data_IF_646783464403
#
_entry.id   IF_646783464403
#
_cell.length_a   1.000
_cell.length_b   1.000
_cell.length_c   1.000
_cell.angle_alpha   90.00
_cell.angle_beta   90.00
_cell.angle_gamma   90.00
#
_symmetry.space_group_name_H-M   'P 1'
#
loop_
_entity.id
_entity.type
_entity.pdbx_description
1 polymer ?
#
# COMPACT_ATOMS: atom_id res chain seq x y z
N UNK A 1 1.87 1.88 10.24
CA UNK A 1 0.68 1.48 10.67
C UNK A 1 0.36 -0.03 10.06
N UNK A 2 -0.03 -0.74 11.06
CA UNK A 2 0.27 -2.35 10.53
C UNK A 2 -1.22 -2.68 11.43
N UNK A 3 -1.86 -3.63 10.07
CA UNK A 3 -3.38 -4.27 10.49
C UNK A 3 -3.24 -5.57 10.29
N UNK A 4 -4.13 -6.35 11.01
CA UNK A 4 -4.43 -7.72 10.74
C UNK A 4 -5.80 -7.95 9.52
N UNK A 5 -5.56 -8.65 8.71
CA UNK A 5 -6.44 -8.86 7.82
C UNK A 5 -7.56 -10.39 7.82
N UNK A 6 -8.44 -9.89 7.68
CA UNK A 6 -9.51 -10.90 8.38
C UNK A 6 -9.73 -12.04 6.82
N UNK A 7 -8.50 -11.82 5.79
CA UNK A 7 -8.74 -12.77 5.11
C UNK A 7 -7.39 -13.63 4.30
N UNK A 8 -7.30 -14.70 3.72
CA UNK A 8 -6.12 -14.93 3.12
C UNK A 8 -5.15 -14.21 2.93
N UNK A 9 -3.58 -14.41 2.88
CA UNK A 9 -3.07 -13.94 1.80
C UNK A 9 -3.65 -13.31 0.46
N UNK A 10 -3.40 -14.61 -0.15
CA UNK A 10 -4.29 -14.44 -1.79
C UNK A 10 -5.23 -13.53 -1.78
N UNK A 11 -6.51 -13.77 -0.89
CA UNK A 11 -7.81 -12.89 -0.81
C UNK A 11 -7.79 -11.39 -0.41
N UNK A 12 -6.69 -11.24 0.29
CA UNK A 12 -6.07 -9.62 1.01
C UNK A 12 -5.84 -8.89 -0.12
N UNK A 13 -4.92 -9.65 -1.14
CA UNK A 13 -3.87 -9.21 -2.34
C UNK A 13 -5.13 -8.84 -3.38
N UNK A 14 -6.09 -9.81 -3.23
CA UNK A 14 -7.50 -9.11 -4.51
C UNK A 14 -8.12 -7.99 -4.07
N UNK A 15 -8.62 -8.38 -2.69
CA UNK A 15 -9.49 -7.15 -2.13
C UNK A 15 -8.48 -6.03 -2.29
N UNK A 16 -7.52 -5.78 -1.88
CA UNK A 16 -6.57 -4.37 -1.98
C UNK A 16 -6.66 -3.82 -3.17
N UNK A 17 -6.55 -4.69 -4.63
CA UNK A 17 -6.36 -4.44 -5.94
C UNK A 17 -7.44 -4.16 -5.85
N UNK A 18 -8.80 -5.03 -6.06
CA UNK A 18 -10.38 -4.33 -6.48
C UNK A 18 -10.17 -2.83 -5.83
N UNK A 19 -10.16 -2.94 -4.49
CA UNK A 19 -10.69 -1.32 -3.41
C UNK A 19 -9.84 -0.07 -4.36
N UNK A 20 -8.21 -0.64 -4.65
CA UNK A 20 -7.82 0.24 -5.20
C UNK A 20 -8.04 1.07 -6.66
N UNK A 21 -8.11 -0.04 -7.52
CA UNK A 21 -8.86 -0.02 -8.81
C UNK A 21 -10.13 0.64 -8.94
N UNK A 22 -11.06 0.32 -8.02
CA UNK A 22 -12.13 0.90 -7.95
C UNK A 22 -12.52 2.44 -7.81
N UNK A 23 -11.17 3.05 -7.18
CA UNK A 23 -11.70 4.65 -6.80
C UNK A 23 -10.14 5.20 -7.93
N UNK A 24 -9.68 4.56 -8.49
CA UNK A 24 -9.11 5.05 -9.50
C UNK A 24 -7.65 5.10 -9.58
N UNK A 25 -7.08 3.97 -8.75
CA UNK A 25 -5.59 4.04 -8.22
C UNK A 25 -5.36 2.93 -9.33
N UNK A 26 -3.69 3.26 -9.73
CA UNK A 26 -3.40 2.22 -10.49
C UNK A 26 -2.60 0.98 -9.61
N UNK A 27 -1.93 -0.07 -9.63
CA UNK A 27 -1.10 -0.93 -9.67
C UNK A 27 -0.45 -1.06 -10.58
N UNK A 28 1.12 -0.44 -9.92
CA UNK A 28 2.32 -0.33 -10.96
C UNK A 28 3.32 -1.51 -10.86
N UNK A 29 3.18 -2.21 -9.41
CA UNK A 29 3.82 -3.37 -9.39
C UNK A 29 3.12 -4.42 -8.60
N UNK A 30 3.92 -5.73 -8.57
CA UNK A 30 3.39 -6.57 -7.26
C UNK A 30 4.46 -7.32 -7.10
N UNK A 31 5.06 -6.75 -6.05
CA UNK A 31 6.59 -7.40 -6.05
C UNK A 31 6.43 -8.85 -4.99
N UNK A 32 7.22 -9.78 -5.28
CA UNK A 32 6.52 -11.34 -4.36
C UNK A 32 8.30 -11.47 -4.01
N UNK A 33 8.10 -11.07 -3.24
CA UNK A 33 9.36 -11.34 -1.72
C UNK A 33 10.05 -12.67 -1.67
N UNK A 34 8.54 -13.52 -1.48
CA UNK A 34 8.70 -15.14 -2.01
C UNK A 34 9.66 -15.74 -2.73
N UNK A 35 9.09 -14.97 -3.78
CA UNK A 35 9.25 -16.06 -5.46
C UNK A 35 10.77 -15.81 -5.15
N UNK A 36 11.16 -14.33 -5.11
CA UNK A 36 12.33 -14.05 -5.38
C UNK A 36 13.32 -14.74 -4.18
N UNK A 37 12.99 -14.88 -2.96
CA UNK A 37 13.76 -15.87 -2.28
C UNK A 37 13.86 -17.31 -2.97
N UNK A 38 13.06 -17.61 -3.41
CA UNK A 38 13.06 -18.95 -3.70
C UNK A 38 13.67 -19.03 -5.07
N UNK A 39 14.51 -18.28 -5.88
CA UNK A 39 14.55 -18.02 -7.15
C UNK A 39 16.67 -18.24 -6.63
N UNK A 40 16.93 -17.64 -5.35
CA UNK A 40 18.24 -18.07 -5.06
C UNK A 40 18.61 -18.75 -3.60
N UNK A 41 17.38 -19.74 -4.04
CA UNK A 41 17.76 -20.72 -3.19
C UNK A 41 17.19 -20.62 -1.11
N UNK A 42 16.57 -19.38 -1.06
CA UNK A 42 15.96 -19.07 -0.03
C UNK A 42 14.52 -19.36 0.78
N UNK A 43 13.93 -19.69 1.73
CA UNK A 43 12.51 -19.64 1.60
C UNK A 43 12.25 -18.41 2.51
N UNK A 44 11.02 -17.99 2.98
CA UNK A 44 10.50 -17.02 3.63
C UNK A 44 9.07 -17.17 4.02
N UNK A 45 8.01 -16.57 4.42
CA UNK A 45 6.70 -16.58 4.13
C UNK A 45 6.23 -15.43 3.24
N UNK A 46 4.80 -15.69 2.55
CA UNK A 46 4.22 -15.53 1.73
C UNK A 46 4.54 -13.51 2.55
N UNK A 47 4.98 -12.68 1.62
CA UNK A 47 5.66 -11.68 1.71
C UNK A 47 5.70 -10.70 0.33
N UNK A 48 4.32 -9.80 -0.09
CA UNK A 48 4.17 -8.86 -0.80
C UNK A 48 3.28 -7.88 -1.00
N UNK A 49 4.45 -6.85 -1.55
CA UNK A 49 4.31 -5.29 -1.91
C UNK A 49 3.48 -5.10 -2.92
N UNK A 50 2.56 -4.50 -2.56
CA UNK A 50 1.86 -3.95 -3.94
C UNK A 50 2.06 -2.28 -4.04
N UNK A 51 2.17 -1.57 -5.61
CA UNK A 51 2.86 -0.28 -5.68
C UNK A 51 2.02 -0.07 -6.17
N UNK A 52 1.37 0.91 -5.65
CA UNK A 52 0.12 1.63 -6.31
C UNK A 52 0.22 3.46 -5.79
N UNK A 53 -0.68 4.08 -7.02
CA UNK A 53 -0.46 5.27 -7.04
C UNK A 53 -1.59 5.94 -7.94
N UNK A 54 -2.40 7.08 -7.56
CA UNK A 54 -3.09 7.77 -8.41
C UNK A 54 -2.29 8.97 -9.45
N UNK A 55 -2.22 9.53 -10.79
CA UNK A 55 -1.10 10.18 -11.24
C UNK A 55 -2.38 11.30 -11.07
N UNK A 56 -3.63 11.48 -11.15
CA UNK A 56 -3.98 12.74 -10.68
C UNK A 56 -3.95 13.60 -9.14
N UNK A 57 -3.72 12.73 -8.01
CA UNK A 57 -3.59 12.61 -6.61
C UNK A 57 -1.66 13.18 -6.28
N UNK A 58 -1.03 12.08 -7.41
CA UNK A 58 0.60 12.40 -6.85
C UNK A 58 1.37 13.38 -7.85
N UNK A 59 0.61 13.98 -9.14
CA UNK A 59 1.17 14.64 -9.57
C UNK A 59 1.31 15.98 -9.37
N UNK A 60 1.03 16.56 -9.13
CA UNK A 60 0.47 17.68 -8.30
C UNK A 60 1.61 17.70 -6.93
N UNK A 61 1.28 16.90 -6.24
CA UNK A 61 2.63 16.37 -4.66
C UNK A 61 4.56 16.81 -5.70
N UNK A 62 4.38 16.18 -6.72
CA UNK A 62 5.84 16.47 -7.09
C UNK A 62 6.26 17.69 -8.13
N UNK A 63 5.26 18.02 -8.58
CA UNK A 63 5.23 19.54 -9.33
C UNK A 63 5.55 20.39 -8.19
N UNK A 64 4.77 20.24 -6.85
CA UNK A 64 5.47 21.29 -6.08
C UNK A 64 6.74 21.33 -5.24
N UNK A 65 6.96 19.76 -5.30
CA UNK A 65 8.18 19.35 -4.31
C UNK A 65 8.80 18.04 -5.36
N UNK A 66 9.58 18.46 -6.57
CA UNK A 66 10.14 17.07 -7.42
C UNK A 66 10.88 16.25 -6.58
N UNK A 67 11.81 16.12 -5.89
CA UNK A 67 11.95 15.24 -5.09
C UNK A 67 11.32 14.65 -3.89
N UNK A 68 10.08 15.06 -3.99
CA UNK A 68 9.04 13.97 -3.07
C UNK A 68 8.57 12.90 -4.13
N UNK A 69 8.68 12.77 -5.12
CA UNK A 69 8.54 11.38 -6.66
C UNK A 69 9.21 10.68 -5.76
N UNK A 70 10.21 10.43 -4.47
CA UNK A 70 10.96 9.65 -3.95
C UNK A 70 10.33 8.65 -3.38
N UNK A 71 8.98 9.32 -2.36
CA UNK A 71 8.30 8.80 -1.59
C UNK A 71 7.09 8.16 -2.07
N UNK A 72 6.68 8.30 -3.70
CA UNK A 72 5.65 7.38 -4.83
C UNK A 72 6.33 6.68 -5.69
N UNK A 73 5.57 5.64 -6.07
CA UNK A 73 3.99 5.40 -5.71
C UNK A 73 3.87 5.42 -4.43
N UNK A 74 2.90 4.82 -3.37
CA UNK A 74 2.76 4.30 -2.11
C UNK A 74 2.75 3.19 -2.31
N UNK A 75 2.95 2.58 -0.93
CA UNK A 75 2.93 0.78 -1.34
C UNK A 75 2.46 0.52 0.11
N UNK A 76 1.42 -0.96 -0.01
CA UNK A 76 1.05 -1.56 1.13
C UNK A 76 1.91 -2.97 1.13
N UNK A 77 2.47 -3.15 2.26
CA UNK A 77 2.68 -4.88 2.37
C UNK A 77 2.05 -6.17 2.74
N UNK A 78 2.07 -6.83 2.20
CA UNK A 78 0.62 -7.91 2.85
C UNK A 78 1.97 -9.30 3.14
N UNK A 79 2.02 -9.71 4.84
CA UNK A 79 2.83 -10.62 4.49
C UNK A 79 1.77 -11.48 5.35
N UNK A 80 2.37 -13.13 5.84
CA UNK A 80 2.11 -13.83 6.53
C UNK A 80 2.80 -13.75 7.53
N UNK A 81 1.95 -13.72 9.38
CA UNK A 81 2.85 -14.06 10.42
C UNK A 81 2.37 -14.87 10.88
N UNK A 82 2.97 -16.31 11.28
CA UNK A 82 2.42 -17.64 11.81
C UNK A 82 1.15 -18.04 10.76
N UNK A 83 -0.16 -17.53 12.09
CA UNK A 83 -1.62 -17.56 11.28
C UNK A 83 -2.65 -16.48 10.96
N UNK A 84 -1.49 -15.76 10.62
CA UNK A 84 -1.99 -14.05 10.48
C UNK A 84 -1.89 -13.67 9.10
N UNK A 85 -2.68 -12.89 8.77
CA UNK A 85 -2.09 -12.50 7.73
C UNK A 85 -2.06 -10.31 8.08
N UNK A 86 -0.94 -10.27 8.05
CA UNK A 86 -0.44 -8.64 8.22
C UNK A 86 -0.35 -7.65 7.18
N UNK A 87 -1.09 -6.66 7.11
CA UNK A 87 -0.95 -5.28 6.17
C UNK A 87 -0.38 -4.39 7.01
N UNK A 88 0.16 -3.83 6.15
CA UNK A 88 1.81 -2.54 6.51
C UNK A 88 1.49 -1.91 5.60
N UNK A 89 1.82 -0.94 5.83
CA UNK A 89 1.48 0.70 5.18
C UNK A 89 2.78 2.05 6.22
N UNK A 90 3.04 2.93 5.43
CA UNK A 90 3.41 4.24 5.82
C UNK A 90 2.32 5.05 6.16
N UNK A 91 1.89 5.71 6.77
CA UNK A 91 0.82 6.73 6.87
C UNK A 91 1.42 7.72 6.16
N UNK A 92 0.13 8.93 5.83
CA UNK A 92 0.67 9.63 4.73
C UNK A 92 1.21 10.86 6.02
N UNK A 93 0.88 10.77 7.11
CA UNK A 93 1.19 12.22 8.20
C UNK A 93 3.03 11.68 8.24
N UNK A 94 3.42 10.88 7.82
CA UNK A 94 5.09 10.32 8.44
C UNK A 94 5.36 11.52 7.03
N UNK A 95 4.84 11.30 5.63
CA UNK A 95 5.63 12.29 4.62
C UNK A 95 5.27 13.73 5.01
N UNK A 96 4.71 14.41 5.79
CA UNK A 96 4.29 15.92 5.86
C UNK A 96 5.51 16.02 5.83
N UNK A 97 5.95 17.23 5.03
CA UNK A 97 7.07 18.07 5.18
C UNK A 97 8.28 17.60 4.14
N UNK A 98 8.14 16.48 4.04
CA UNK A 98 9.53 15.15 3.18
C UNK A 98 9.50 16.12 2.31
N UNK A 99 10.82 16.48 1.87
CA UNK A 99 11.91 16.55 0.26
C UNK A 99 11.16 18.22 0.16
N UNK A 100 10.76 19.16 1.22
CA UNK A 100 9.71 20.13 1.28
C UNK A 100 8.47 20.46 0.56
N UNK A 101 8.03 19.40 0.90
CA UNK A 101 6.13 19.75 0.12
C UNK A 101 5.96 20.44 1.44
N UNK A 102 4.65 21.12 0.62
CA UNK A 102 4.07 22.31 1.03
C UNK A 102 3.77 21.90 2.35
N UNK A 103 3.35 22.45 3.30
CA UNK A 103 2.46 22.48 4.88
C UNK A 103 0.77 21.57 4.56
N UNK A 104 0.25 20.34 4.95
CA UNK A 104 -0.78 19.55 4.18
C UNK A 104 -1.08 19.21 3.11
N UNK A 105 -0.13 19.05 2.28
CA UNK A 105 -0.44 18.72 0.92
C UNK A 105 -0.27 17.17 0.86
N UNK A 106 0.60 16.72 2.45
CA UNK A 106 0.30 14.97 2.37
C UNK A 106 -0.69 14.84 2.68
N UNK A 107 -2.05 15.38 2.84
CA UNK A 107 -3.53 14.64 3.77
C UNK A 107 -3.93 14.91 2.55
N UNK A 108 -3.63 14.78 1.02
CA UNK A 108 -3.75 14.48 -0.40
C UNK A 108 -3.82 12.83 -0.46
N UNK A 109 -3.04 12.08 0.28
CA UNK A 109 -2.68 10.99 0.28
C UNK A 109 -3.26 10.11 1.00
N UNK A 110 -3.92 10.70 2.57
CA UNK A 110 -5.07 10.28 3.60
C UNK A 110 -6.00 8.88 2.64
N UNK A 111 -6.43 9.46 1.98
CA UNK A 111 -8.12 8.87 1.14
C UNK A 111 -7.66 7.07 0.84
N UNK A 112 -6.22 7.15 0.47
CA UNK A 112 -5.68 5.52 0.55
C UNK A 112 -5.61 4.93 1.48
N UNK A 113 -5.59 5.45 2.51
CA UNK A 113 -5.51 4.68 4.00
C UNK A 113 -6.81 3.74 4.79
N UNK A 114 -8.02 4.65 4.16
CA UNK A 114 -9.54 4.09 4.32
C UNK A 114 -9.52 3.11 3.16
N UNK A 115 -9.24 3.39 1.83
CA UNK A 115 -9.82 2.47 1.21
C UNK A 115 -8.64 0.51 1.56
N UNK A 116 -7.71 0.93 1.96
CA UNK A 116 -6.51 -0.55 2.68
C UNK A 116 -7.15 -0.99 3.39
N UNK A 117 -7.72 0.03 4.79
CA UNK A 117 -8.19 -0.50 5.92
C UNK A 117 -9.93 -1.33 5.51
N UNK A 118 -10.22 -0.52 4.81
CA UNK A 118 -11.88 -1.08 4.68
C UNK A 118 -11.43 -2.71 3.47
N UNK A 119 -10.39 -2.57 3.18
CA UNK A 119 -10.55 -3.59 2.19
C UNK A 119 -10.34 -5.07 2.75
N UNK A 120 -9.64 -5.01 3.91
CA UNK A 120 -8.91 -6.24 4.63
C UNK A 120 -10.15 -6.29 6.25
N UNK A 121 -11.06 -5.47 6.56
CA UNK A 121 -11.84 -5.67 7.41
C UNK A 121 -12.99 -6.63 7.07
N UNK A 122 -13.29 -7.32 8.46
CA UNK A 122 -14.25 -8.66 8.31
C UNK A 122 -15.77 -8.33 7.54
N UNK A 123 -16.41 -8.81 6.66
CA UNK A 123 -17.81 -8.28 6.06
C UNK A 123 -18.28 -7.43 7.05
N UNK A 124 -19.12 -6.81 6.82
CA UNK A 124 -20.23 -6.34 7.70
C UNK A 124 -21.50 -7.51 8.16
N UNK A 125 -21.47 -7.07 9.25
CA UNK A 125 -22.68 -8.68 9.83
C UNK A 125 -24.05 -7.49 9.66
N UNK A 126 -24.88 -8.06 8.42
CA UNK A 126 -25.71 -7.46 8.19
C UNK A 126 -27.09 -8.18 9.15
#
# INVERSE_FOLDING_TARGET
MRLESAYSHPETLQRLRTALEGKGFRIFAEIDHRAAARSVGLDMPPTTVLVYGNPKGGTPLMLAAPDFALELPLRVLVREEETKVIVTYNPAATLEGRHGLPAGMAGRLVPAEALVAGAIAPPAVG
#
